data_IF_992389112080
#
_entry.id   IF_992389112080
#
_cell.length_a   1.000
_cell.length_b   1.000
_cell.length_c   1.000
_cell.angle_alpha   90.00
_cell.angle_beta   90.00
_cell.angle_gamma   90.00
#
_symmetry.space_group_name_H-M   'P 1'
#
loop_
_entity.id
_entity.type
_entity.pdbx_description
1 polymer ?
#
# COMPACT_ATOMS: atom_id res chain seq x y z
N UNK A 1 -20.18 7.38 -4.45
CA UNK A 1 -18.56 7.53 -4.61
C UNK A 1 -18.03 6.04 -4.47
N UNK A 2 -16.82 5.95 -5.42
CA UNK A 2 -16.59 4.38 -5.20
C UNK A 2 -14.89 4.61 -4.19
N UNK A 3 -14.70 3.53 -3.21
CA UNK A 3 -13.88 3.44 -1.78
C UNK A 3 -12.30 3.72 -2.13
N UNK A 4 -12.14 3.75 -3.85
CA UNK A 4 -11.08 4.04 -4.57
C UNK A 4 -10.77 5.75 -4.05
N UNK A 5 -11.69 6.89 -4.44
CA UNK A 5 -11.70 8.24 -3.87
C UNK A 5 -11.05 8.24 -2.54
N UNK A 6 -10.86 7.12 -1.66
CA UNK A 6 -11.02 7.45 -0.31
C UNK A 6 -9.94 6.84 -0.12
N UNK A 7 -8.71 6.19 -1.29
CA UNK A 7 -7.86 5.22 -0.46
C UNK A 7 -6.64 6.34 -0.53
N UNK A 8 -5.93 5.97 0.90
CA UNK A 8 -4.68 6.99 0.71
C UNK A 8 -3.27 6.59 0.04
N UNK A 9 -3.15 5.43 -0.55
CA UNK A 9 -2.08 5.36 -1.40
C UNK A 9 -2.02 5.99 -2.90
N UNK A 10 -3.08 6.67 -3.24
CA UNK A 10 -3.05 7.25 -4.50
C UNK A 10 -1.96 8.79 -3.84
N UNK A 11 -2.08 9.10 -3.12
CA UNK A 11 -0.87 9.80 -2.96
C UNK A 11 1.01 9.98 -2.43
N UNK A 12 0.58 8.53 -2.59
CA UNK A 12 2.15 7.49 -2.68
C UNK A 12 2.93 7.19 -3.98
N UNK A 13 3.66 6.76 -3.19
CA UNK A 13 5.14 6.03 -5.34
C UNK A 13 3.41 4.87 -5.01
N UNK A 14 3.27 4.32 -6.72
CA UNK A 14 2.80 3.14 -6.85
C UNK A 14 3.74 1.93 -6.91
N UNK A 15 5.12 2.22 -7.39
CA UNK A 15 5.94 1.48 -7.41
C UNK A 15 5.86 0.62 -5.87
N UNK A 16 5.49 1.18 -4.54
CA UNK A 16 5.82 0.93 -3.59
C UNK A 16 5.35 -0.52 -3.31
N UNK A 17 3.96 -0.11 -3.86
CA UNK A 17 3.27 -1.80 -3.71
C UNK A 17 3.55 -2.86 -4.72
N UNK A 18 4.57 -2.69 -5.55
CA UNK A 18 4.97 -3.68 -6.41
C UNK A 18 6.22 -4.08 -6.30
N UNK A 19 6.73 -5.02 -5.13
CA UNK A 19 8.11 -5.59 -5.12
C UNK A 19 8.55 -6.42 -5.84
N UNK A 20 9.68 -6.28 -6.00
CA UNK A 20 10.07 -7.67 -7.14
C UNK A 20 10.58 -9.05 -5.81
N UNK A 21 9.67 -9.69 -5.71
CA UNK A 21 10.05 -10.97 -4.78
C UNK A 21 9.72 -10.41 -3.33
N UNK A 22 10.03 -11.37 -2.17
CA UNK A 22 9.35 -11.48 -0.85
C UNK A 22 10.55 -11.78 -0.19
N UNK A 23 11.49 -11.42 -0.21
CA UNK A 23 13.23 -11.90 0.40
C UNK A 23 13.98 -10.33 0.79
N UNK A 24 15.46 -10.54 1.43
CA UNK A 24 15.67 -9.32 1.10
C UNK A 24 15.18 -7.65 1.34
N UNK A 25 15.48 -7.00 0.17
CA UNK A 25 14.85 -5.54 0.24
C UNK A 25 13.94 -5.47 -0.33
N UNK A 26 13.01 -6.48 -0.55
CA UNK A 26 11.40 -6.47 -0.84
C UNK A 26 10.87 -6.72 0.56
N UNK A 27 11.47 -7.13 1.83
CA UNK A 27 10.86 -7.09 3.12
C UNK A 27 10.47 -5.74 3.65
N UNK A 28 11.20 -4.69 3.31
CA UNK A 28 11.09 -3.79 3.91
C UNK A 28 10.40 -3.04 3.14
N UNK A 29 10.30 -2.91 1.93
CA UNK A 29 9.60 -2.84 0.91
C UNK A 29 7.81 -2.72 1.13
N UNK A 30 7.47 -4.22 1.14
CA UNK A 30 6.37 -4.47 2.00
C UNK A 30 6.00 -4.11 3.29
N UNK A 31 6.90 -3.91 4.44
CA UNK A 31 6.19 -3.39 5.55
C UNK A 31 5.91 -2.00 5.52
N UNK A 32 6.73 -1.21 4.32
CA UNK A 32 6.30 0.07 4.12
C UNK A 32 4.93 0.57 3.39
N UNK A 33 4.65 -0.35 2.19
CA UNK A 33 3.66 -0.74 1.78
C UNK A 33 2.32 -1.20 2.94
N UNK A 34 2.78 -1.77 3.97
CA UNK A 34 1.60 -1.97 5.14
C UNK A 34 1.76 -1.40 6.05
N UNK A 35 2.37 0.20 6.09
CA UNK A 35 2.70 1.26 6.42
C UNK A 35 1.18 1.72 6.55
N UNK A 36 1.27 2.14 4.93
CA UNK A 36 0.12 2.94 4.58
C UNK A 36 -1.10 2.31 4.19
N UNK A 37 -1.21 1.29 4.33
CA UNK A 37 -2.50 0.19 4.47
C UNK A 37 -3.06 0.56 5.82
N UNK A 38 -2.10 -0.04 6.75
CA UNK A 38 -2.64 0.37 8.19
C UNK A 38 -3.42 1.54 8.94
N UNK A 39 -2.95 2.63 8.05
CA UNK A 39 -3.90 4.07 8.09
C UNK A 39 -4.53 4.81 7.38
N UNK A 40 -5.29 3.65 6.28
CA UNK A 40 -6.16 3.49 4.91
C UNK A 40 -7.58 3.99 5.56
N UNK A 41 -8.47 4.30 5.20
CA UNK A 41 -9.68 4.30 5.75
C UNK A 41 -10.84 2.89 4.87
N UNK A 42 -10.11 2.47 3.83
CA UNK A 42 -10.71 1.96 3.02
C UNK A 42 -10.06 0.45 2.58
N UNK A 43 -9.42 0.39 3.96
CA UNK A 43 -8.70 -1.48 3.99
C UNK A 43 -9.69 -2.28 3.75
N UNK A 44 -10.65 -2.42 4.24
CA UNK A 44 -11.82 -3.40 4.63
C UNK A 44 -12.33 -3.33 3.01
N UNK A 45 -12.76 -2.71 2.01
CA UNK A 45 -13.09 -2.49 0.93
C UNK A 45 -12.21 -2.61 -0.15
N UNK A 46 -10.71 -2.67 -0.23
CA UNK A 46 -9.86 -2.89 -0.97
C UNK A 46 -9.05 -4.27 -0.45
#
# INVERSE_FOLDING_TARGET
MDWRHNAICRDEDPELFFPVGNSGPAIAQIADAKLVCNRCPVTADC
#
